data_IF_170507206556
#
_entry.id   IF_170507206556
#
_cell.length_a   1.000
_cell.length_b   1.000
_cell.length_c   1.000
_cell.angle_alpha   90.00
_cell.angle_beta   90.00
_cell.angle_gamma   90.00
#
_symmetry.space_group_name_H-M   'P 1'
#
loop_
_entity.id
_entity.type
_entity.pdbx_description
1 polymer ?
#
# COMPACT_ATOMS: atom_id res chain seq x y z
N UNK A 1 -15.90 9.33 -1.20
CA UNK A 1 -16.09 10.78 -0.78
C UNK A 1 -17.61 10.60 -1.12
N UNK A 2 -18.45 11.65 -0.16
CA UNK A 2 -19.74 11.82 -1.16
C UNK A 2 -19.54 13.40 -1.58
N UNK A 3 -19.16 12.92 -2.88
CA UNK A 3 -18.48 14.18 -3.87
C UNK A 3 -20.21 14.95 -3.20
N UNK A 4 -21.07 14.69 -3.64
CA UNK A 4 -22.39 15.08 -3.56
C UNK A 4 -22.92 16.20 -2.57
N UNK A 5 -22.15 15.42 -1.26
CA UNK A 5 -22.16 17.01 -0.17
C UNK A 5 -21.81 18.05 -0.06
N UNK A 6 -20.52 17.73 -0.56
CA UNK A 6 -19.53 19.12 -1.12
C UNK A 6 -19.92 20.01 -2.16
N UNK A 7 -20.71 19.78 -3.12
CA UNK A 7 -21.64 20.43 -4.00
C UNK A 7 -22.20 20.79 -3.22
N UNK A 8 -23.11 20.02 -2.30
CA UNK A 8 -24.01 21.03 -1.88
C UNK A 8 -23.61 22.19 -1.23
N UNK A 9 -22.40 22.35 -0.51
CA UNK A 9 -21.86 23.24 0.34
C UNK A 9 -21.35 24.48 -0.65
N UNK A 10 -21.31 24.16 -1.77
CA UNK A 10 -20.36 25.28 -2.54
C UNK A 10 -21.28 26.04 -3.00
N UNK A 11 -20.74 26.94 -3.47
CA UNK A 11 -22.20 28.34 -3.99
C UNK A 11 -22.35 28.14 -5.04
N UNK A 12 -22.84 27.25 -6.25
CA UNK A 12 -23.50 26.69 -6.67
C UNK A 12 -23.80 27.56 -7.74
N UNK A 13 -22.60 28.84 -7.90
CA UNK A 13 -23.01 29.62 -9.18
C UNK A 13 -22.32 28.82 -10.55
N UNK A 14 -21.20 28.13 -10.65
CA UNK A 14 -20.90 27.57 -11.88
C UNK A 14 -20.13 28.86 -12.56
N UNK A 15 -18.96 29.29 -12.03
CA UNK A 15 -18.77 30.42 -12.73
C UNK A 15 -17.40 30.60 -13.53
N UNK A 16 -16.92 29.48 -13.18
CA UNK A 16 -15.35 28.77 -14.06
C UNK A 16 -14.23 29.17 -13.53
N UNK A 17 -14.42 30.45 -12.41
CA UNK A 17 -13.03 30.89 -11.79
C UNK A 17 -12.24 30.22 -11.55
N UNK A 18 -12.42 28.98 -10.91
CA UNK A 18 -11.53 27.70 -10.47
C UNK A 18 -11.09 26.68 -11.16
N UNK A 19 -11.06 27.43 -12.66
CA UNK A 19 -10.67 26.72 -13.78
C UNK A 19 -11.67 25.21 -14.55
N UNK A 20 -12.74 25.17 -13.81
CA UNK A 20 -13.77 23.75 -13.80
C UNK A 20 -15.28 24.36 -13.80
N UNK A 21 -15.80 23.79 -15.41
CA UNK A 21 -17.23 23.95 -15.86
C UNK A 21 -18.34 24.32 -14.73
N UNK A 22 -18.50 23.21 -13.32
CA UNK A 22 -19.61 23.51 -12.44
C UNK A 22 -18.72 23.43 -11.45
N UNK A 23 -19.82 24.00 -10.28
CA UNK A 23 -19.28 23.53 -8.73
C UNK A 23 -19.59 21.97 -8.89
N UNK A 24 -19.77 21.31 -9.22
CA UNK A 24 -20.05 19.55 -8.89
C UNK A 24 -18.70 19.09 -9.71
N UNK A 25 -18.46 19.66 -10.77
CA UNK A 25 -17.04 19.00 -11.20
C UNK A 25 -16.00 20.06 -10.09
N UNK A 26 -15.76 20.77 -9.67
CA UNK A 26 -15.00 21.98 -8.55
C UNK A 26 -15.35 20.52 -7.40
N UNK A 27 -16.40 20.29 -6.73
CA UNK A 27 -16.38 19.77 -5.39
C UNK A 27 -15.59 17.88 -6.06
N UNK A 28 -15.85 17.19 -7.29
CA UNK A 28 -15.24 15.87 -7.73
C UNK A 28 -13.53 16.19 -7.62
N UNK A 29 -13.50 17.50 -7.76
CA UNK A 29 -11.50 17.35 -8.09
C UNK A 29 -11.28 17.81 -6.73
N UNK A 30 -11.85 18.45 -5.33
CA UNK A 30 -11.22 18.48 -4.33
C UNK A 30 -10.84 16.96 -3.71
N UNK A 31 -9.19 17.10 -3.68
CA UNK A 31 -8.58 16.32 -2.77
C UNK A 31 -8.24 16.37 -1.20
N UNK A 32 -7.87 17.35 -1.07
CA UNK A 32 -7.81 18.35 0.07
C UNK A 32 -8.35 19.70 0.60
N UNK A 33 -7.75 20.23 1.37
CA UNK A 33 -8.09 21.42 1.90
C UNK A 33 -7.83 22.64 1.32
N UNK A 34 -6.44 22.12 0.61
CA UNK A 34 -5.79 23.14 -0.24
C UNK A 34 -6.38 23.58 -1.26
N UNK A 35 -6.98 22.65 -1.85
CA UNK A 35 -7.77 22.80 -3.44
C UNK A 35 -9.01 23.60 -3.38
N UNK A 36 -9.28 24.11 -1.51
CA UNK A 36 -10.85 24.62 -1.51
C UNK A 36 -10.08 26.07 -2.00
N UNK A 37 -9.00 26.61 -1.82
CA UNK A 37 -8.88 28.17 -2.13
C UNK A 37 -9.16 28.70 -3.88
N UNK A 38 -8.98 27.37 -4.58
CA UNK A 38 -9.01 27.80 -5.77
C UNK A 38 -10.47 28.69 -6.45
N UNK A 39 -11.66 28.65 -5.35
CA UNK A 39 -13.13 29.03 -5.28
C UNK A 39 -12.83 30.19 -4.59
N UNK A 40 -12.58 31.76 -5.14
CA UNK A 40 -12.66 33.02 -4.52
C UNK A 40 -13.77 33.36 -4.29
N UNK A 41 -15.10 32.93 -4.75
CA UNK A 41 -16.28 32.98 -4.46
C UNK A 41 -16.67 32.62 -2.68
N UNK A 42 -16.08 31.04 -2.38
CA UNK A 42 -16.29 30.64 -1.52
C UNK A 42 -15.33 31.25 -0.20
N UNK A 43 -14.55 31.84 -0.50
CA UNK A 43 -13.57 33.11 0.36
C UNK A 43 -14.45 34.17 0.74
N UNK A 44 -15.57 34.38 0.13
CA UNK A 44 -16.09 35.43 0.74
C UNK A 44 -16.70 34.76 2.43
N UNK A 45 -16.95 36.38 2.93
CA UNK A 45 -18.16 35.97 4.48
C UNK A 45 -18.87 35.85 4.32
N UNK A 46 -19.85 35.61 3.63
CA UNK A 46 -21.06 34.66 3.53
C UNK A 46 -21.21 33.23 3.50
N UNK A 47 -20.09 32.88 3.08
CA UNK A 47 -19.77 31.58 2.93
C UNK A 47 -18.65 30.58 3.75
N UNK A 48 -18.27 31.70 5.00
CA UNK A 48 -17.63 30.72 6.04
C UNK A 48 -17.50 29.99 6.44
N UNK A 49 -18.82 29.97 6.63
CA UNK A 49 -19.04 28.45 7.48
C UNK A 49 -19.33 27.34 6.76
N UNK A 50 -19.83 27.51 5.19
CA UNK A 50 -19.73 26.53 4.62
C UNK A 50 -18.22 26.09 4.51
N UNK A 51 -17.05 26.79 3.88
CA UNK A 51 -15.98 26.47 3.97
C UNK A 51 -15.73 25.96 4.98
N UNK A 52 -15.68 26.06 6.18
CA UNK A 52 -15.35 25.41 7.65
C UNK A 52 -16.09 24.05 7.10
N UNK A 53 -17.14 23.79 7.59
CA UNK A 53 -17.96 22.83 6.61
C UNK A 53 -17.13 21.48 5.92
N UNK A 54 -16.61 22.18 4.73
CA UNK A 54 -16.08 21.58 3.51
C UNK A 54 -14.55 21.31 3.82
N UNK A 55 -13.87 22.17 4.49
CA UNK A 55 -13.02 21.71 5.32
C UNK A 55 -12.90 20.67 6.19
N UNK A 56 -13.80 20.46 7.14
CA UNK A 56 -14.35 19.45 8.03
C UNK A 56 -14.59 18.19 7.17
N UNK A 57 -15.38 18.31 6.41
CA UNK A 57 -15.60 17.36 5.26
C UNK A 57 -14.45 16.87 4.58
N UNK A 58 -13.35 17.07 4.28
CA UNK A 58 -12.13 17.35 3.56
C UNK A 58 -11.04 16.05 4.57
N UNK A 59 -10.84 16.97 5.42
CA UNK A 59 -10.10 16.31 7.00
C UNK A 59 -11.09 15.54 8.06
N UNK A 60 -12.40 15.09 7.80
CA UNK A 60 -12.78 14.09 8.03
C UNK A 60 -12.46 12.70 7.27
N UNK A 61 -12.13 13.41 5.30
CA UNK A 61 -12.31 12.23 4.52
C UNK A 61 -10.57 11.65 4.81
N UNK A 62 -9.82 12.73 5.54
CA UNK A 62 -8.32 12.84 5.55
C UNK A 62 -8.03 11.65 6.63
N UNK A 63 -8.56 12.06 7.73
CA UNK A 63 -8.76 10.75 8.46
C UNK A 63 -8.90 9.52 7.51
N UNK A 64 -7.80 8.98 6.86
CA UNK A 64 -7.76 7.55 6.11
C UNK A 64 -7.79 6.49 7.33
N UNK A 65 -8.54 5.37 6.47
CA UNK A 65 -8.71 4.35 7.85
C UNK A 65 -7.44 4.08 8.71
N UNK A 66 -7.56 3.93 9.79
CA UNK A 66 -6.23 3.27 10.23
C UNK A 66 -5.73 2.39 10.02
N UNK A 67 -4.46 2.23 9.13
CA UNK A 67 -3.85 1.13 9.10
C UNK A 67 -2.78 0.43 10.52
N UNK A 68 -3.89 -0.67 11.63
CA UNK A 68 -2.69 -1.17 12.58
C UNK A 68 -2.50 -2.51 11.90
N UNK A 69 -1.26 -2.18 12.26
CA UNK A 69 -0.20 -3.70 12.48
C UNK A 69 -1.36 -4.61 13.56
N UNK A 70 -2.24 -5.98 13.70
CA UNK A 70 -2.52 -6.34 14.49
C UNK A 70 -1.91 -7.16 15.50
N UNK A 71 -0.30 -7.46 15.26
CA UNK A 71 0.59 -8.07 16.06
C UNK A 71 1.02 -6.85 16.98
N UNK A 72 1.34 -5.82 16.12
CA UNK A 72 2.33 -5.22 16.94
C UNK A 72 1.94 -3.68 17.01
N UNK A 73 0.59 -3.37 17.15
CA UNK A 73 -0.07 -2.37 17.30
C UNK A 73 0.24 -1.31 16.40
N UNK A 74 1.32 -1.25 16.03
CA UNK A 74 2.02 0.10 14.58
C UNK A 74 1.31 0.90 13.53
N UNK A 75 1.07 2.22 13.58
CA UNK A 75 0.67 2.36 12.19
C UNK A 75 1.08 2.74 11.32
N UNK A 76 0.83 2.03 10.16
CA UNK A 76 1.12 2.02 8.65
C UNK A 76 0.67 3.27 7.89
N UNK A 77 1.33 3.84 6.89
CA UNK A 77 0.65 4.87 6.32
C UNK A 77 0.36 4.52 4.95
N UNK A 78 0.07 2.95 4.71
CA UNK A 78 -0.66 2.66 3.50
C UNK A 78 -0.76 1.19 3.57
N UNK A 79 -1.66 0.23 2.85
CA UNK A 79 -1.35 -0.91 2.85
C UNK A 79 -0.88 -1.17 1.46
N UNK A 80 -0.21 -2.28 0.95
CA UNK A 80 0.37 -2.84 -0.21
C UNK A 80 -0.36 -4.06 -0.67
N UNK A 81 -0.86 -3.98 -1.78
CA UNK A 81 -1.73 -4.70 -2.26
C UNK A 81 -1.33 -5.89 -3.39
N UNK A 82 -1.57 -7.06 -3.89
CA UNK A 82 -0.96 -7.72 -5.16
C UNK A 82 -1.49 -6.71 -6.29
N UNK A 83 0.08 -7.33 -7.25
CA UNK A 83 -0.29 -6.78 -8.54
C UNK A 83 -1.80 -7.16 -9.05
N UNK A 84 -2.22 -6.70 -10.02
CA UNK A 84 -3.39 -7.35 -10.70
C UNK A 84 -3.40 -8.33 -11.38
N UNK A 85 -4.61 -9.24 -10.69
CA UNK A 85 -4.35 -10.72 -11.27
C UNK A 85 -3.58 -11.82 -10.30
N UNK A 86 -2.46 -10.93 -9.50
CA UNK A 86 -1.61 -12.11 -8.54
C UNK A 86 -2.05 -12.40 -7.08
N UNK A 87 -1.87 -13.26 -6.45
CA UNK A 87 -2.23 -13.73 -4.97
C UNK A 87 -1.73 -13.26 -4.41
N UNK A 88 -0.41 -12.80 -4.27
CA UNK A 88 -0.17 -11.73 -3.24
C UNK A 88 1.03 -10.69 -3.67
N UNK A 89 1.52 -9.82 -2.67
CA UNK A 89 2.45 -9.42 -3.20
C UNK A 89 4.07 -9.94 -3.90
N UNK A 90 4.49 -9.53 -4.52
CA UNK A 90 5.53 -10.12 -4.77
C UNK A 90 6.94 -10.00 -3.50
N UNK A 91 7.83 -10.43 -3.25
CA UNK A 91 8.55 -10.76 -2.37
C UNK A 91 9.80 -11.18 -3.16
N UNK A 92 11.25 -10.36 -3.23
CA UNK A 92 12.47 -10.47 -3.38
C UNK A 92 13.46 -10.86 -2.34
N UNK A 93 13.66 -12.23 -2.34
CA UNK A 93 14.21 -13.24 -1.69
C UNK A 93 15.85 -13.36 -1.77
N UNK A 94 16.83 -13.05 -0.77
CA UNK A 94 18.25 -13.66 -0.45
C UNK A 94 18.00 -14.74 0.32
N UNK A 95 18.40 -15.97 -0.32
CA UNK A 95 18.48 -17.29 0.93
C UNK A 95 20.34 -17.10 1.36
N UNK A 96 20.18 -17.34 2.91
CA UNK A 96 21.21 -17.26 3.75
C UNK A 96 21.75 -18.93 2.80
N UNK A 97 20.94 -19.86 2.70
CA UNK A 97 21.48 -21.10 2.23
C UNK A 97 22.15 -21.42 0.89
N UNK A 98 23.44 -21.49 0.95
CA UNK A 98 24.00 -21.36 -0.48
C UNK A 98 23.96 -22.80 -1.48
N UNK A 99 23.02 -23.40 -0.56
CA UNK A 99 22.71 -24.97 -1.62
C UNK A 99 21.43 -24.67 -2.18
N UNK A 100 20.99 -23.50 -1.71
CA UNK A 100 19.29 -23.35 -2.23
C UNK A 100 19.42 -23.17 -3.98
N UNK A 101 18.59 -24.02 -5.00
CA UNK A 101 18.28 -23.95 -5.81
C UNK A 101 16.68 -23.54 -6.24
N UNK A 102 17.00 -22.40 -7.04
CA UNK A 102 15.29 -21.88 -7.70
C UNK A 102 15.02 -21.95 -8.95
N UNK A 103 13.95 -22.79 -9.43
CA UNK A 103 13.88 -22.87 -11.12
C UNK A 103 12.16 -22.25 -10.83
N UNK A 104 11.90 -21.52 -12.17
CA UNK A 104 11.05 -20.99 -12.22
C UNK A 104 9.23 -22.18 -11.76
N UNK A 105 8.45 -21.28 -11.04
CA UNK A 105 7.20 -22.43 -10.52
C UNK A 105 7.48 -23.25 -9.68
N UNK A 106 8.77 -23.33 -9.01
CA UNK A 106 8.72 -24.32 -7.82
C UNK A 106 8.00 -23.50 -7.05
N UNK A 107 8.17 -24.43 -5.83
CA UNK A 107 7.29 -24.11 -4.59
C UNK A 107 8.69 -24.58 -3.69
N UNK A 108 8.91 -23.55 -2.24
CA UNK A 108 9.67 -24.05 -1.37
C UNK A 108 8.93 -23.95 -0.29
N UNK A 109 9.67 -23.64 1.40
CA UNK A 109 9.30 -23.38 2.27
C UNK A 109 10.50 -23.05 3.04
N UNK A 110 10.33 -21.66 3.83
CA UNK A 110 11.25 -20.81 4.54
C UNK A 110 10.99 -20.10 5.67
N UNK A 111 11.99 -19.42 6.20
CA UNK A 111 11.54 -18.55 7.08
C UNK A 111 12.40 -16.74 6.62
N UNK A 112 11.55 -16.04 6.72
CA UNK A 112 12.13 -14.51 6.80
C UNK A 112 12.99 -14.66 8.23
N UNK A 113 14.32 -13.98 7.86
CA UNK A 113 15.10 -13.00 9.10
C UNK A 113 14.12 -12.29 9.92
N UNK A 114 13.97 -12.75 10.98
CA UNK A 114 13.16 -12.08 12.47
C UNK A 114 11.38 -12.50 11.73
N UNK A 115 11.17 -12.98 11.63
CA UNK A 115 10.02 -13.43 10.99
C UNK A 115 9.65 -14.64 12.11
N UNK A 116 8.80 -15.19 12.92
CA UNK A 116 8.26 -16.70 13.51
C UNK A 116 7.68 -17.61 12.50
N UNK A 117 7.00 -17.53 11.35
CA UNK A 117 6.15 -17.64 10.84
C UNK A 117 7.04 -18.49 9.81
N UNK A 118 6.61 -19.57 9.13
CA UNK A 118 7.03 -20.39 8.12
C UNK A 118 6.17 -20.37 7.09
N UNK A 119 6.78 -19.76 6.07
CA UNK A 119 6.18 -18.87 4.43
C UNK A 119 6.71 -20.42 3.83
N UNK A 120 5.53 -20.35 2.98
CA UNK A 120 5.88 -20.82 1.36
C UNK A 120 5.49 -19.87 0.13
N UNK A 121 6.63 -20.09 -0.58
CA UNK A 121 6.99 -19.52 -1.44
C UNK A 121 6.53 -20.00 -3.35
N UNK A 122 6.49 -20.06 -4.19
CA UNK A 122 6.43 -20.08 -5.31
C UNK A 122 7.56 -19.32 -6.30
N UNK A 123 8.53 -19.31 -6.74
CA UNK A 123 9.39 -19.00 -7.28
C UNK A 123 8.54 -18.33 -8.84
N UNK A 124 8.82 -16.74 -8.86
CA UNK A 124 8.41 -16.67 -10.29
C UNK A 124 9.99 -16.19 -11.12
N UNK A 125 10.77 -16.16 -10.58
CA UNK A 125 12.13 -15.74 -11.17
C UNK A 125 13.42 -15.69 -10.01
N UNK A 126 14.89 -16.22 -10.49
CA UNK A 126 15.52 -16.04 -9.70
C UNK A 126 16.94 -15.58 -11.08
N UNK A 127 17.00 -14.83 -10.44
CA UNK A 127 18.48 -13.57 -10.84
C UNK A 127 19.28 -13.31 -9.79
N UNK A 128 20.71 -12.78 -10.24
CA UNK A 128 21.54 -12.46 -9.58
C UNK A 128 21.51 -12.74 -8.45
N UNK A 129 21.29 -13.95 -7.46
CA UNK A 129 21.18 -14.67 -6.26
C UNK A 129 19.89 -13.99 -5.44
N UNK A 130 18.96 -13.09 -6.52
CA UNK A 130 17.95 -12.70 -6.08
C UNK A 130 16.85 -13.87 -6.57
N UNK A 131 15.63 -14.70 -5.72
CA UNK A 131 14.10 -15.24 -5.97
C UNK A 131 13.03 -13.81 -6.06
N UNK A 132 12.34 -13.47 -6.84
CA UNK A 132 11.41 -13.08 -6.82
C UNK A 132 10.09 -14.51 -6.58
N UNK A 133 9.45 -13.99 -5.80
CA UNK A 133 8.03 -14.79 -5.42
C UNK A 133 6.86 -14.54 -5.13
N UNK A 134 6.03 -15.33 -5.26
CA UNK A 134 4.39 -15.01 -4.52
C UNK A 134 4.43 -16.35 -3.60
N UNK A 135 4.04 -15.01 -2.23
CA UNK A 135 3.12 -16.09 -1.06
C UNK A 135 2.23 -16.98 -1.69
N UNK A 136 2.64 -18.66 -0.84
CA UNK A 136 1.52 -19.02 -1.61
C UNK A 136 0.82 -19.95 -0.39
N UNK A 137 -0.26 -20.73 0.64
CA UNK A 137 -0.33 -20.97 1.43
C UNK A 137 0.07 -22.51 1.80
N UNK A 138 -0.32 -23.37 2.78
CA UNK A 138 0.27 -24.64 2.98
C UNK A 138 -0.55 -25.34 2.16
N UNK A 139 -1.73 -25.18 0.97
CA UNK A 139 -2.65 -26.32 0.49
C UNK A 139 -2.24 -27.34 -0.22
N UNK A 140 -0.72 -27.11 -1.04
CA UNK A 140 -0.50 -28.53 -1.00
C UNK A 140 -0.36 -29.92 -0.26
N UNK A 141 -0.23 -29.57 0.96
CA UNK A 141 -0.22 -30.40 2.19
C UNK A 141 -1.85 -31.07 2.20
N UNK A 142 -2.62 -30.12 2.10
CA UNK A 142 -3.77 -30.77 2.78
C UNK A 142 -4.56 -31.54 1.27
N UNK A 143 -3.66 -31.46 -0.01
CA UNK A 143 -3.65 -32.52 -1.07
C UNK A 143 -3.03 -33.97 -1.00
N UNK A 144 -1.84 -33.84 -0.24
CA UNK A 144 -1.66 -35.21 0.07
C UNK A 144 -0.03 -35.13 -0.29
N UNK A 145 0.66 -33.76 -1.21
CA UNK A 145 1.45 -33.58 -1.43
C UNK A 145 2.70 -33.56 -0.59
N UNK A 146 3.82 -34.34 -1.24
CA UNK A 146 4.82 -34.04 0.22
C UNK A 146 5.31 -32.83 0.22
N UNK A 147 6.02 -32.19 2.05
CA UNK A 147 6.01 -30.76 1.83
C UNK A 147 6.93 -30.97 0.91
N UNK A 148 6.77 -29.23 0.78
CA UNK A 148 8.37 -28.39 -0.22
C UNK A 148 9.43 -28.65 0.60
N UNK A 149 10.77 -28.33 -0.15
CA UNK A 149 12.17 -28.04 0.45
C UNK A 149 12.02 -27.27 1.19
N UNK A 150 13.11 -27.47 2.55
CA UNK A 150 13.10 -26.59 3.23
C UNK A 150 14.44 -26.13 2.69
N UNK A 151 14.65 -24.29 2.73
CA UNK A 151 15.81 -23.73 2.25
C UNK A 151 16.31 -22.64 3.73
N UNK A 152 15.58 -22.67 4.47
CA UNK A 152 15.97 -22.42 5.86
C UNK A 152 15.69 -20.84 5.97
N UNK A 153 16.68 -20.03 6.00
CA UNK A 153 16.65 -18.53 6.45
C UNK A 153 17.05 -17.89 5.08
N UNK A 154 15.58 -16.77 4.70
CA UNK A 154 15.64 -15.55 4.14
C UNK A 154 15.31 -14.53 4.74
N UNK A 155 16.61 -13.38 3.72
CA UNK A 155 15.95 -12.05 4.05
C UNK A 155 15.34 -11.61 3.06
N UNK A 156 14.46 -11.30 3.23
CA UNK A 156 13.21 -10.14 2.80
C UNK A 156 13.99 -9.14 2.06
N UNK A 157 14.44 -8.61 0.56
CA UNK A 157 15.03 -7.91 0.58
C UNK A 157 14.39 -6.10 -0.17
N UNK A 158 12.98 -7.24 -0.92
CA UNK A 158 12.32 -5.90 -1.66
C UNK A 158 10.54 -5.92 -1.57
N UNK A 159 9.63 -5.62 -1.27
CA UNK A 159 8.36 -5.43 -2.04
C UNK A 159 7.93 -5.16 -3.24
N UNK A 160 6.85 -5.73 -3.76
CA UNK A 160 6.43 -4.78 -4.82
C UNK A 160 4.82 -5.39 -4.89
N UNK A 161 3.99 -4.12 -5.56
CA UNK A 161 2.85 -4.36 -5.61
C UNK A 161 1.93 -3.07 -6.20
N UNK A 162 0.61 -2.74 -5.20
CA UNK A 162 0.14 -1.40 -5.49
C UNK A 162 -0.70 -1.13 -4.23
N UNK A 163 -0.63 0.33 -4.34
CA UNK A 163 -1.15 0.49 -2.92
C UNK A 163 -2.07 0.80 -3.38
N UNK A 164 -2.59 -0.03 -2.04
CA UNK A 164 -4.22 -0.49 -1.54
C UNK A 164 -5.09 0.35 -0.51
N UNK A 165 -4.81 0.56 0.44
CA UNK A 165 -5.64 1.90 1.58
C UNK A 165 -4.19 2.79 2.05
N UNK A 166 -4.54 3.95 2.00
CA UNK A 166 -3.27 4.99 2.79
C UNK A 166 -3.42 5.81 1.78
N UNK A 167 -1.80 6.86 1.62
CA UNK A 167 -1.47 7.77 1.30
C UNK A 167 -0.30 7.14 0.54
N UNK A 168 -0.13 7.47 -0.84
CA UNK A 168 0.91 7.37 -1.70
C UNK A 168 2.00 7.82 -1.10
N UNK A 169 2.95 7.58 -1.24
CA UNK A 169 4.02 7.58 -0.64
C UNK A 169 5.02 8.08 -1.82
N UNK A 170 5.98 8.97 -1.44
CA UNK A 170 7.39 9.53 -2.70
C UNK A 170 8.32 8.35 -2.51
N UNK A 171 9.30 8.60 -3.92
CA UNK A 171 10.26 7.89 -3.99
C UNK A 171 11.73 8.45 -3.06
N UNK A 172 12.17 7.37 -3.01
CA UNK A 172 13.09 8.11 -1.32
C UNK A 172 13.05 8.08 -0.55
N UNK A 173 11.53 8.33 0.26
CA UNK A 173 10.57 7.96 1.22
C UNK A 173 10.94 6.60 2.28
N UNK A 174 11.52 6.50 3.53
CA UNK A 174 11.01 5.95 4.10
C UNK A 174 9.66 5.95 4.75
N UNK A 175 9.42 4.65 4.41
CA UNK A 175 7.43 4.31 4.55
C UNK A 175 7.59 3.03 5.55
N UNK A 176 6.52 2.99 6.70
CA UNK A 176 6.04 1.91 7.11
C UNK A 176 4.53 1.86 6.46
N UNK A 177 4.83 0.02 6.08
CA UNK A 177 3.39 0.16 5.16
C UNK A 177 3.05 -1.59 5.85
N UNK A 178 1.92 -1.96 5.40
CA UNK A 178 1.10 -3.62 5.74
C UNK A 178 1.22 -4.37 4.43
N UNK A 179 2.19 -4.93 4.09
CA UNK A 179 1.87 -5.86 3.27
C UNK A 179 -0.15 -6.52 3.32
N UNK A 180 -0.63 -6.29 2.39
CA UNK A 180 -1.70 -7.49 2.35
C UNK A 180 -1.78 -8.78 2.16
N UNK A 181 -2.53 -9.74 2.97
CA UNK A 181 -2.10 -10.98 3.23
C UNK A 181 -0.93 -11.21 3.78
N UNK A 182 -0.25 -10.58 4.46
CA UNK A 182 0.46 -10.77 5.69
C UNK A 182 0.10 -11.71 6.62
N UNK A 183 0.59 -13.27 6.69
CA UNK A 183 -0.05 -13.41 7.33
C UNK A 183 0.03 -13.33 9.51
N UNK A 184 1.05 -12.42 9.53
CA UNK A 184 1.32 -11.76 10.64
C UNK A 184 0.39 -10.50 11.08
N UNK A 185 0.20 -9.88 9.92
CA UNK A 185 -0.57 -8.77 9.79
C UNK A 185 0.42 -7.61 10.60
N UNK A 186 1.65 -7.75 10.22
CA UNK A 186 2.74 -6.65 11.26
C UNK A 186 2.87 -5.70 9.92
N UNK A 187 3.62 -4.34 10.54
CA UNK A 187 4.04 -3.23 10.00
C UNK A 187 5.41 -3.26 9.84
N UNK A 188 6.06 -3.28 8.34
CA UNK A 188 7.00 -3.23 7.94
C UNK A 188 7.48 -2.28 7.40
N UNK A 189 9.07 -1.60 7.51
CA UNK A 189 9.40 -0.87 6.96
C UNK A 189 10.11 -0.68 5.75
N UNK A 190 10.51 0.21 5.00
CA UNK A 190 11.52 0.13 4.01
C UNK A 190 11.74 1.59 3.36
N UNK A 191 12.42 1.72 2.16
CA UNK A 191 12.21 2.79 0.95
C UNK A 191 11.83 2.76 -0.25
N UNK A 192 10.89 3.60 -0.19
CA UNK A 192 10.10 2.96 -1.99
C UNK A 192 11.24 3.60 -3.19
N UNK A 193 11.74 3.17 -3.72
CA UNK A 193 12.73 3.22 -5.06
C UNK A 193 11.96 3.08 -6.32
N UNK A 194 10.60 2.78 -6.48
CA UNK A 194 9.94 2.97 -7.81
C UNK A 194 8.35 3.24 -6.64
N UNK A 195 7.78 4.25 -8.15
CA UNK A 195 6.20 5.12 -8.03
C UNK A 195 6.02 5.18 -9.44
N UNK A 196 4.88 4.08 -9.89
CA UNK A 196 4.45 4.49 -11.01
C UNK A 196 2.50 4.33 -11.48
N UNK A 197 2.22 5.61 -11.21
CA UNK A 197 0.39 5.42 -11.00
C UNK A 197 0.24 4.77 -9.78
N UNK A 198 0.03 3.52 -9.36
CA UNK A 198 -0.40 2.76 -8.02
C UNK A 198 0.54 1.40 -7.80
N UNK A 199 1.80 1.62 -8.83
CA UNK A 199 2.62 0.46 -8.85
C UNK A 199 3.48 1.09 -7.66
N UNK A 200 4.15 0.41 -6.91
CA UNK A 200 5.22 0.88 -5.94
C UNK A 200 6.23 -0.62 -5.75
N UNK A 201 7.24 -0.17 -5.62
CA UNK A 201 8.65 -1.22 -5.02
C UNK A 201 9.22 -0.32 -3.95
N UNK A 202 9.70 -1.19 -3.33
CA UNK A 202 10.06 -1.02 -1.77
C UNK A 202 11.24 -1.57 -1.09
N UNK A 203 12.36 -1.12 -1.12
CA UNK A 203 13.45 -1.90 -0.69
C UNK A 203 14.20 -1.90 0.63
N UNK A 204 14.98 -2.56 0.94
CA UNK A 204 15.52 -2.32 2.22
C UNK A 204 14.61 -2.30 3.30
N UNK A 205 13.98 -3.68 3.42
CA UNK A 205 12.99 -4.08 4.04
C UNK A 205 13.36 -4.76 5.50
N UNK A 206 12.80 -3.74 6.45
CA UNK A 206 12.66 -4.13 7.91
C UNK A 206 11.23 -5.01 8.53
N UNK A 207 12.02 -5.83 9.42
CA UNK A 207 9.99 -6.37 10.05
C UNK A 207 10.50 -5.24 11.92
N UNK A 208 11.66 -4.65 11.87
CA UNK A 208 11.85 -4.08 12.74
C UNK A 208 10.75 -2.43 12.38
N UNK A 209 10.13 -2.03 13.62
CA UNK A 209 9.70 -0.38 13.11
C UNK A 209 10.15 0.61 13.94
N UNK A 210 11.05 1.12 13.61
CA UNK A 210 11.65 2.36 14.79
C UNK A 210 10.64 3.53 14.23
#
# INVERSE_FOLDING_TARGET
MSTNEIAKLLPGFNCGECGLRSCRDFAASLVDVEGIDRCTILKQERFSGRAKQIEKLLAASEKGEEILGVLDGLHASFSLAPLPGEPSCREDLHAFNPDAIFEEGDIFRYRPLGCPITHFARVLKYSQGIATVHLVGPVHLLQGLPAPKDIGICMVVAFEGVLGRGKMPEVGETVRFLPEHCMMQKVHSGVVLHSEGKRLRIEGIDLKVW
#
